data_IF_808365178282
#
_entry.id   IF_808365178282
#
_cell.length_a   1.000
_cell.length_b   1.000
_cell.length_c   1.000
_cell.angle_alpha   90.00
_cell.angle_beta   90.00
_cell.angle_gamma   90.00
#
_symmetry.space_group_name_H-M   'P 1'
#
loop_
_entity.id
_entity.type
_entity.pdbx_description
1 polymer ?
#
# COMPACT_ATOMS: atom_id res chain seq x y z
N UNK A 1 27.36 -6.91 -15.95
CA UNK A 1 26.95 -7.56 -14.42
C UNK A 1 25.01 -8.11 -14.95
N UNK A 2 25.45 -9.10 -15.37
CA UNK A 2 23.92 -10.07 -15.69
C UNK A 2 23.04 -9.34 -13.78
N UNK A 3 21.91 -9.10 -14.22
CA UNK A 3 21.24 -9.00 -13.28
C UNK A 3 20.51 -10.26 -12.97
N UNK A 4 20.82 -10.76 -11.30
CA UNK A 4 20.58 -11.70 -10.57
C UNK A 4 18.88 -11.96 -11.14
N UNK A 5 18.23 -13.08 -11.70
CA UNK A 5 17.08 -13.44 -11.70
C UNK A 5 16.17 -13.63 -10.60
N UNK A 6 14.92 -12.13 -10.56
CA UNK A 6 14.20 -12.13 -9.38
C UNK A 6 13.11 -13.14 -9.74
N UNK A 7 12.94 -13.58 -8.63
CA UNK A 7 11.52 -14.41 -8.70
C UNK A 7 10.14 -13.87 -8.88
N UNK A 8 9.20 -14.14 -9.22
CA UNK A 8 7.28 -13.74 -9.34
C UNK A 8 7.43 -13.22 -7.90
N UNK A 9 7.84 -14.10 -6.45
CA UNK A 9 7.69 -13.60 -5.27
C UNK A 9 8.27 -12.60 -4.93
N UNK A 10 9.91 -12.43 -5.71
CA UNK A 10 10.38 -11.03 -4.84
C UNK A 10 9.83 -9.83 -5.26
N UNK A 11 9.52 -10.09 -6.70
CA UNK A 11 8.83 -8.76 -7.33
C UNK A 11 7.70 -8.20 -6.74
N UNK A 12 6.56 -8.90 -6.43
CA UNK A 12 5.43 -9.25 -5.89
C UNK A 12 6.10 -8.47 -4.11
N UNK A 13 6.98 -8.97 -3.51
CA UNK A 13 6.80 -8.47 -2.16
C UNK A 13 7.79 -7.30 -2.51
N UNK A 14 8.44 -6.82 -3.38
CA UNK A 14 9.27 -5.50 -3.98
C UNK A 14 8.24 -4.40 -3.94
N UNK A 15 7.05 -5.01 -4.70
CA UNK A 15 6.02 -4.21 -4.84
C UNK A 15 5.24 -3.80 -3.29
N UNK A 16 5.19 -4.41 -2.63
CA UNK A 16 4.43 -4.24 -1.29
C UNK A 16 5.56 -3.30 -0.49
N UNK A 17 6.92 -3.27 -0.69
CA UNK A 17 7.92 -2.20 -0.59
C UNK A 17 7.75 -1.31 -0.71
N UNK A 18 7.10 -1.10 -1.73
CA UNK A 18 7.30 0.35 -2.66
C UNK A 18 5.76 0.75 -2.28
N UNK A 19 4.24 0.39 -2.27
CA UNK A 19 2.98 0.39 -1.33
C UNK A 19 3.48 1.09 -0.62
N UNK A 20 3.79 0.30 0.77
CA UNK A 20 4.66 0.67 2.24
C UNK A 20 5.41 2.14 2.05
N UNK A 21 6.40 1.94 1.22
CA UNK A 21 6.84 3.57 1.18
C UNK A 21 6.08 4.41 0.78
N UNK A 22 5.45 4.69 -0.53
CA UNK A 22 4.75 5.75 -0.83
C UNK A 22 3.53 5.78 -0.25
N UNK A 23 2.83 4.62 0.11
CA UNK A 23 1.63 5.08 1.21
C UNK A 23 2.02 5.62 2.80
N UNK A 24 3.14 5.37 3.00
CA UNK A 24 3.84 5.55 4.35
C UNK A 24 3.69 7.60 4.27
N UNK A 25 4.27 7.45 3.01
CA UNK A 25 5.09 9.06 3.02
C UNK A 25 3.28 9.37 3.02
N UNK A 26 2.23 9.11 2.56
CA UNK A 26 1.23 10.03 2.29
C UNK A 26 0.44 10.17 3.87
N UNK A 27 0.59 8.99 4.65
CA UNK A 27 0.03 8.83 6.12
C UNK A 27 0.94 9.54 7.32
N UNK A 28 2.13 9.50 6.91
CA UNK A 28 2.95 10.42 8.43
C UNK A 28 2.54 11.55 8.40
N UNK A 29 2.37 11.98 9.57
CA UNK A 29 1.83 13.62 10.05
C UNK A 29 0.93 13.83 8.94
N UNK A 30 -0.32 13.22 8.81
CA UNK A 30 -1.64 13.32 7.93
C UNK A 30 -2.62 14.08 9.19
N UNK A 31 -2.82 15.27 8.76
CA UNK A 31 -3.66 16.31 9.13
C UNK A 31 -5.07 16.06 9.64
N UNK A 32 -5.70 16.45 10.61
CA UNK A 32 -7.06 16.03 11.36
C UNK A 32 -8.13 16.10 10.11
N UNK A 33 -7.87 17.48 9.24
CA UNK A 33 -8.60 18.13 8.40
C UNK A 33 -8.76 17.05 7.13
N UNK A 34 -7.30 16.06 7.15
CA UNK A 34 -7.53 15.43 5.75
C UNK A 34 -8.10 13.67 6.00
N UNK A 35 -7.92 13.44 7.23
CA UNK A 35 -8.67 12.16 7.52
C UNK A 35 -10.01 11.82 6.93
N UNK A 36 -10.84 13.10 7.07
CA UNK A 36 -12.26 12.52 6.37
C UNK A 36 -12.68 13.89 5.45
N UNK A 37 -11.77 14.11 4.74
CA UNK A 37 -11.78 15.36 3.63
C UNK A 37 -12.64 14.69 2.30
N UNK A 38 -13.54 15.53 1.76
CA UNK A 38 -14.60 14.46 0.79
C UNK A 38 -14.60 15.48 -0.17
N UNK A 39 -13.44 15.25 -1.79
CA UNK A 39 -13.68 15.98 -2.59
C UNK A 39 -14.68 16.07 -3.43
N UNK A 40 -16.54 15.52 -3.19
CA UNK A 40 -17.06 15.87 -3.90
C UNK A 40 -18.19 14.67 -3.40
N UNK A 41 -19.28 14.47 -3.79
CA UNK A 41 -20.54 14.13 -3.68
C UNK A 41 -20.45 12.73 -3.59
N UNK A 42 -20.25 11.61 -3.11
CA UNK A 42 -19.97 10.41 -3.03
C UNK A 42 -18.82 9.84 -3.31
N UNK A 43 -17.85 10.77 -3.31
CA UNK A 43 -16.52 10.12 -2.76
C UNK A 43 -15.75 9.95 -1.33
N UNK A 44 -14.99 8.49 -2.00
CA UNK A 44 -14.82 8.12 -0.93
C UNK A 44 -13.42 9.42 0.20
N UNK A 45 -13.56 9.33 1.51
CA UNK A 45 -12.66 10.20 2.56
C UNK A 45 -11.18 9.44 2.16
N UNK A 46 -9.92 9.58 3.00
CA UNK A 46 -9.09 9.09 2.84
C UNK A 46 -9.15 7.66 3.59
N UNK A 47 -9.50 8.22 5.38
CA UNK A 47 -9.65 6.58 5.81
C UNK A 47 -10.37 6.15 5.39
N UNK A 48 -11.71 5.77 4.42
CA UNK A 48 -12.31 5.25 3.65
C UNK A 48 -11.35 4.10 2.66
N UNK A 49 -10.54 4.73 1.77
CA UNK A 49 -9.59 4.65 0.71
C UNK A 49 -8.57 3.89 1.51
N UNK A 50 -8.00 4.04 3.12
CA UNK A 50 -7.32 3.30 3.21
C UNK A 50 -7.58 1.98 4.22
N UNK A 51 -8.73 2.25 4.59
CA UNK A 51 -9.41 1.02 4.80
C UNK A 51 -9.25 -0.54 3.79
N UNK A 52 -10.19 0.38 2.52
CA UNK A 52 -10.12 -0.35 1.13
C UNK A 52 -8.86 -0.83 0.91
N UNK A 53 -7.63 -0.24 0.78
CA UNK A 53 -6.71 -0.67 0.49
C UNK A 53 -5.90 -1.81 1.37
N UNK A 54 -6.25 -1.65 2.78
CA UNK A 54 -6.27 -2.76 3.61
C UNK A 54 -6.85 -4.24 3.46
N UNK A 55 -8.41 -3.85 2.84
CA UNK A 55 -9.22 -5.18 2.33
C UNK A 55 -8.41 -5.62 0.81
N UNK A 56 -7.49 -4.75 0.71
CA UNK A 56 -7.01 -5.52 -1.02
C UNK A 56 -6.28 -6.66 -0.50
N UNK A 57 -4.96 -5.70 0.80
CA UNK A 57 -4.40 -6.85 0.85
C UNK A 57 -4.69 -8.01 1.23
N UNK A 58 -5.71 -7.91 2.45
CA UNK A 58 -6.38 -9.04 2.87
C UNK A 58 -6.52 -10.32 1.83
N UNK A 59 -7.44 -9.29 1.01
CA UNK A 59 -7.81 -10.38 -0.63
C UNK A 59 -7.12 -10.99 -1.27
N UNK A 60 -5.77 -10.33 -1.40
CA UNK A 60 -4.54 -10.99 -1.74
C UNK A 60 -3.92 -12.36 -1.45
N UNK A 61 -4.06 -11.82 -0.14
CA UNK A 61 -3.67 -12.98 1.14
C UNK A 61 -4.10 -14.58 0.81
N UNK A 62 -5.56 -14.02 0.76
CA UNK A 62 -6.59 -15.25 1.16
C UNK A 62 -6.44 -15.58 -0.15
N UNK A 63 -6.46 -14.73 -1.38
CA UNK A 63 -6.60 -15.48 -2.58
C UNK A 63 -4.96 -16.54 -3.39
N UNK A 64 -4.03 -15.97 -2.51
CA UNK A 64 -3.02 -16.62 -2.56
C UNK A 64 -2.77 -18.09 -1.71
N UNK A 65 -3.18 -18.27 -0.36
CA UNK A 65 -3.63 -19.09 0.37
C UNK A 65 -4.97 -20.23 -0.44
N UNK A 66 -6.00 -19.83 -1.54
CA UNK A 66 -6.13 -20.74 -2.12
C UNK A 66 -7.34 -20.65 -1.88
N UNK A 67 -8.11 -19.55 -0.41
CA UNK A 67 -9.03 -19.58 0.28
C UNK A 67 -9.93 -18.33 0.46
N UNK A 68 -10.17 -17.95 -1.43
CA UNK A 68 -10.48 -16.12 -1.47
C UNK A 68 -11.84 -15.87 -0.73
N UNK A 69 -11.55 -14.77 -0.04
CA UNK A 69 -12.34 -13.90 1.06
C UNK A 69 -12.30 -12.63 0.67
N UNK A 70 -13.72 -11.81 0.64
CA UNK A 70 -13.61 -10.42 0.12
C UNK A 70 -14.29 -9.92 1.55
N UNK A 71 -13.80 -9.11 2.07
CA UNK A 71 -14.13 -8.00 3.35
C UNK A 71 -14.59 -6.94 3.04
N UNK A 72 -15.44 -5.95 3.40
CA UNK A 72 -15.79 -4.60 3.15
C UNK A 72 -15.87 -3.93 4.54
N UNK A 73 -14.57 -3.87 5.20
CA UNK A 73 -14.46 -2.73 6.49
C UNK A 73 -15.17 -1.68 6.52
N UNK A 74 -15.40 -1.56 8.03
CA UNK A 74 -15.78 0.06 8.11
C UNK A 74 -14.40 0.64 9.00
N UNK A 75 -14.32 1.91 8.03
CA UNK A 75 -13.09 2.54 8.61
C UNK A 75 -13.10 2.56 10.14
N UNK A 76 -12.16 2.24 10.47
CA UNK A 76 -11.19 2.51 12.06
C UNK A 76 -10.87 3.88 12.19
N UNK A 77 -10.73 4.21 13.46
CA UNK A 77 -10.33 5.33 13.63
C UNK A 77 -8.99 5.38 13.11
N UNK A 78 -8.37 6.68 12.50
CA UNK A 78 -7.50 6.78 11.80
C UNK A 78 -5.98 6.67 12.21
N UNK A 79 -5.40 6.54 13.48
CA UNK A 79 -4.39 5.45 13.73
C UNK A 79 -4.45 3.79 14.17
N UNK A 80 -5.66 3.58 14.07
CA UNK A 80 -5.87 2.19 14.17
C UNK A 80 -5.78 2.03 12.93
N UNK A 81 -6.24 2.61 11.93
CA UNK A 81 -6.66 2.44 10.23
C UNK A 81 -5.29 2.56 9.47
N UNK A 82 -4.34 3.24 10.08
CA UNK A 82 -3.07 3.11 9.41
C UNK A 82 -2.10 1.93 9.95
N UNK A 83 -2.69 1.39 10.90
CA UNK A 83 -1.90 -0.05 11.80
C UNK A 83 -2.38 -0.77 11.17
N UNK A 84 -3.80 -1.29 10.83
CA UNK A 84 -4.10 -1.95 10.17
C UNK A 84 -3.94 -2.46 8.78
N UNK A 85 -3.78 -0.97 8.25
CA UNK A 85 -2.70 -0.75 6.51
C UNK A 85 -1.58 -1.93 6.94
N UNK A 86 -0.73 -1.35 7.84
CA UNK A 86 0.56 -1.71 7.66
C UNK A 86 0.95 -3.39 7.93
N UNK A 87 -0.66 -3.62 9.08
CA UNK A 87 -0.87 -4.81 9.21
C UNK A 87 -0.84 -5.82 8.17
N UNK A 88 -1.96 -5.86 7.17
CA UNK A 88 -2.19 -6.40 6.51
C UNK A 88 -1.36 -6.71 4.79
N UNK A 89 -0.10 -5.46 5.16
CA UNK A 89 0.91 -5.77 3.80
C UNK A 89 1.82 -6.70 4.70
N UNK A 90 2.35 -6.40 6.11
CA UNK A 90 2.75 -7.40 6.79
C UNK A 90 2.37 -8.53 6.14
N UNK A 91 1.27 -9.10 7.10
CA UNK A 91 0.75 -10.73 6.75
C UNK A 91 1.21 -10.92 5.01
N UNK A 92 0.81 -10.03 3.90
CA UNK A 92 1.21 -10.54 3.02
C UNK A 92 2.52 -10.87 2.63
N UNK A 93 3.33 -9.92 2.94
CA UNK A 93 4.77 -10.12 2.91
C UNK A 93 5.22 -11.26 3.81
N UNK A 94 5.03 -11.94 4.75
CA UNK A 94 5.38 -12.70 5.43
C UNK A 94 5.03 -14.01 4.86
N UNK A 95 3.56 -14.09 4.16
CA UNK A 95 3.44 -15.61 3.29
C UNK A 95 4.03 -15.53 2.20
N UNK A 96 4.61 -14.67 1.34
CA UNK A 96 5.17 -14.18 -0.15
C UNK A 96 7.17 -14.75 0.52
N UNK A 97 7.23 -14.42 1.61
CA UNK A 97 8.53 -14.83 2.26
C UNK A 97 8.54 -16.34 1.89
N UNK A 98 7.56 -17.40 3.02
CA UNK A 98 7.78 -17.99 3.31
C UNK A 98 7.36 -19.47 2.31
N UNK A 99 7.78 -20.76 2.69
CA UNK A 99 7.53 -21.62 2.18
C UNK A 99 6.45 -22.61 1.31
N UNK A 100 5.30 -21.96 1.98
CA UNK A 100 3.73 -22.00 1.22
C UNK A 100 3.26 -21.84 -0.44
N UNK A 101 2.51 -22.67 -0.65
CA UNK A 101 2.62 -22.53 -2.04
C UNK A 101 1.74 -21.96 -2.15
N UNK A 102 2.16 -21.08 -3.56
CA UNK A 102 1.17 -20.06 -3.89
C UNK A 102 0.26 -20.54 -4.83
N UNK A 103 -1.09 -20.13 -4.56
CA UNK A 103 -2.03 -20.86 -4.83
C UNK A 103 -3.20 -20.10 -5.67
N UNK A 104 -2.85 -18.33 -6.14
CA UNK A 104 -3.07 -17.72 -6.95
C UNK A 104 -1.45 -17.41 -8.20
N UNK A 105 -1.94 -17.34 -9.10
CA UNK A 105 -0.57 -16.69 -10.12
C UNK A 105 -0.11 -15.31 -10.08
N UNK A 106 1.50 -15.05 -9.61
CA UNK A 106 1.61 -14.04 -9.39
C UNK A 106 1.18 -12.26 -10.01
N UNK A 107 0.88 -12.68 -11.57
CA UNK A 107 0.25 -11.88 -12.20
C UNK A 107 -1.04 -11.62 -11.85
N UNK A 108 -1.85 -12.48 -11.32
CA UNK A 108 -3.55 -12.22 -11.16
C UNK A 108 -3.32 -11.46 -9.83
N UNK A 109 -2.77 -11.68 -8.36
CA UNK A 109 -2.08 -11.14 -7.44
C UNK A 109 -1.40 -9.48 -7.60
N UNK A 110 -0.70 -8.87 -9.31
CA UNK A 110 -0.25 -8.10 -9.77
C UNK A 110 -1.63 -7.24 -9.90
N UNK A 111 -2.11 -7.67 -10.98
CA UNK A 111 -2.86 -7.15 -11.69
C UNK A 111 -4.47 -6.84 -10.95
N UNK A 112 -4.46 -7.38 -10.69
CA UNK A 112 -5.87 -7.30 -9.22
C UNK A 112 -5.54 -6.37 -7.75
N UNK A 113 -5.56 -7.27 -6.74
CA UNK A 113 -5.41 -6.67 -5.18
C UNK A 113 -4.00 -5.12 -6.01
N UNK A 114 -2.79 -5.83 -6.08
CA UNK A 114 -1.43 -4.70 -5.97
C UNK A 114 -2.17 -3.47 -6.69
N UNK A 115 -2.25 -3.66 -8.12
CA UNK A 115 -2.12 -2.56 -9.26
C UNK A 115 -3.30 -1.81 -8.70
N UNK A 116 -4.63 -1.73 -7.93
CA UNK A 116 -5.35 -1.25 -7.66
C UNK A 116 -5.16 -0.66 -6.01
N UNK A 117 -4.86 -0.99 -5.51
CA UNK A 117 -3.64 -0.38 -4.63
C UNK A 117 -3.17 0.64 -4.49
N UNK A 118 -2.43 0.45 -5.10
CA UNK A 118 -0.93 1.53 -6.32
C UNK A 118 -2.14 3.01 -6.99
N UNK A 119 -2.80 2.45 -7.47
CA UNK A 119 -3.91 3.35 -7.82
C UNK A 119 -4.90 4.24 -6.80
N UNK A 120 -5.17 3.50 -5.80
CA UNK A 120 -6.21 4.01 -4.85
C UNK A 120 -4.88 4.91 -3.94
N UNK A 121 -3.40 4.68 -3.63
CA UNK A 121 -2.50 5.16 -3.22
C UNK A 121 -1.98 6.69 -4.17
N UNK A 122 -2.35 6.49 -5.01
CA UNK A 122 -2.51 7.79 -6.01
C UNK A 122 -3.66 8.92 -5.53
N UNK A 123 -4.95 8.11 -5.17
CA UNK A 123 -5.94 8.60 -4.86
C UNK A 123 -5.48 9.52 -3.60
N UNK A 124 -4.88 9.02 -3.07
CA UNK A 124 -5.18 9.67 -0.93
C UNK A 124 -3.86 10.34 -1.76
N UNK A 125 -2.79 10.52 -2.42
CA UNK A 125 -1.80 12.18 -2.90
C UNK A 125 -2.46 13.16 -3.18
N UNK A 126 -3.21 12.67 -3.85
CA UNK A 126 -4.39 14.14 -4.90
C UNK A 126 -4.80 14.05 -3.84
N UNK A 127 -5.88 13.24 -2.75
CA UNK A 127 -6.46 14.30 -1.80
C UNK A 127 -5.79 14.82 -0.95
N UNK A 128 -4.64 14.45 -0.41
CA UNK A 128 -3.93 15.53 0.31
C UNK A 128 -3.28 17.11 -0.29
N UNK A 129 -3.33 16.85 -1.29
CA UNK A 129 -3.05 18.33 -2.29
C UNK A 129 -4.53 18.97 -2.49
N UNK A 130 -5.35 18.49 -2.49
CA UNK A 130 -6.67 19.17 -2.89
C UNK A 130 -6.93 19.64 -1.52
N UNK A 131 -6.71 19.23 -0.32
CA UNK A 131 -7.03 19.15 0.49
C UNK A 131 -6.39 20.77 1.29
N UNK A 132 -5.31 20.90 0.58
CA UNK A 132 -4.22 22.06 0.86
C UNK A 132 -2.82 21.37 1.76
N UNK A 133 -2.91 19.94 2.05
CA UNK A 133 -1.71 19.75 2.69
C UNK A 133 -0.58 18.83 1.65
N UNK A 134 -0.25 18.72 1.14
CA UNK A 134 0.11 18.26 -0.37
C UNK A 134 1.92 17.73 0.50
N UNK A 135 1.69 16.24 -0.37
CA UNK A 135 3.65 15.87 0.06
C UNK A 135 3.93 16.11 -1.23
N UNK A 136 5.51 16.05 -0.78
CA UNK A 136 6.09 16.44 -1.96
C UNK A 136 6.61 15.51 -3.22
N UNK A 137 6.55 15.78 -4.09
CA UNK A 137 6.98 15.17 -5.29
C UNK A 137 8.57 14.30 -5.15
N UNK A 138 8.99 13.11 -5.13
CA UNK A 138 10.04 12.11 -5.28
C UNK A 138 10.59 11.57 -6.96
N UNK A 139 11.77 11.32 -6.73
CA UNK A 139 12.34 10.85 -7.76
C UNK A 139 12.21 8.94 -7.31
N UNK A 140 10.66 8.42 -7.17
CA UNK A 140 11.29 6.96 -6.81
C UNK A 140 11.83 5.84 -7.99
N UNK A 141 12.45 6.45 -8.15
CA UNK A 141 13.31 5.39 -9.36
C UNK A 141 14.54 5.63 -8.06
N UNK A 142 14.67 6.03 -7.62
CA UNK A 142 16.45 6.48 -7.05
C UNK A 142 15.92 6.00 -5.29
N UNK A 143 14.50 5.84 -4.67
CA UNK A 143 13.70 6.09 -3.33
C UNK A 143 14.99 5.48 -3.19
N UNK A 144 15.82 4.88 -1.68
CA UNK A 144 15.49 3.81 -0.78
C UNK A 144 14.56 2.97 -0.73
N UNK A 145 13.85 2.08 -1.07
CA UNK A 145 12.75 0.76 -0.78
C UNK A 145 13.53 -0.35 -1.10
N UNK A 146 13.34 -1.02 0.00
CA UNK A 146 14.00 -2.60 0.19
C UNK A 146 12.86 -3.60 0.37
N UNK A 147 12.70 -4.84 -0.44
CA UNK A 147 12.10 -6.41 -0.17
C UNK A 147 12.08 -6.31 1.37
N UNK A 148 10.89 -6.39 1.68
CA UNK A 148 10.49 -6.88 3.16
C UNK A 148 10.54 -5.39 4.16
N UNK A 149 10.77 -4.36 3.62
CA UNK A 149 10.83 -2.67 4.13
C UNK A 149 9.21 -2.76 4.49
N UNK A 150 8.07 -3.21 4.75
CA UNK A 150 6.85 -3.18 4.60
C UNK A 150 6.20 -2.52 5.89
N UNK A 151 6.66 -1.75 6.91
CA UNK A 151 6.03 -1.51 8.13
C UNK A 151 6.16 0.15 7.91
N UNK A 152 5.63 0.90 8.78
CA UNK A 152 5.65 2.06 9.12
C UNK A 152 6.95 2.74 9.09
N UNK A 153 7.96 2.17 9.36
CA UNK A 153 9.48 2.57 9.66
C UNK A 153 9.98 2.58 8.16
N UNK A 154 10.53 4.02 7.52
CA UNK A 154 10.63 4.02 6.43
C UNK A 154 11.62 4.85 6.70
N UNK A 155 12.32 4.93 5.85
CA UNK A 155 13.94 5.94 5.65
C UNK A 155 12.99 7.28 5.54
N UNK A 156 14.22 8.66 5.83
CA UNK A 156 14.02 9.78 5.23
C UNK A 156 13.74 9.85 3.62
N UNK A 157 13.07 10.64 2.53
CA UNK A 157 12.55 10.67 1.48
C UNK A 157 14.57 11.72 1.06
N UNK A 158 15.08 10.96 0.05
CA UNK A 158 16.76 11.61 -0.46
C UNK A 158 16.12 12.58 -1.65
N UNK A 159 15.21 12.00 -2.67
CA UNK A 159 15.64 12.78 -3.54
C UNK A 159 13.86 13.71 -3.95
N UNK A 160 13.79 14.39 -2.98
CA UNK A 160 12.61 15.04 -3.38
C UNK A 160 12.24 16.12 -4.27
N UNK A 161 11.67 16.37 -4.95
CA UNK A 161 11.51 17.68 -5.58
C UNK A 161 10.02 18.95 -5.64
N UNK A 162 9.85 20.11 -5.89
CA UNK A 162 8.95 20.64 -5.25
C UNK A 162 8.90 21.14 -3.77
#
# INVERSE_FOLDING_TARGET
>A
MPHEEISARDLLRHSLATVAYRAGKIVRDAPQGYVHFQAGQNSRTPVQILAHIGDLFDWALSMAKGQPAWQDSQPLAWPDEVQRFFDSLKRFDDFLAGPEQLHASPEKLFQGPLADALNHVGQLAILRRISGVPIRGENYYKADIATGRVGKEQPPPKFEFD
#
